data_IF_912403249263
#
_entry.id   IF_912403249263
#
_cell.length_a   1.000
_cell.length_b   1.000
_cell.length_c   1.000
_cell.angle_alpha   90.00
_cell.angle_beta   90.00
_cell.angle_gamma   90.00
#
_symmetry.space_group_name_H-M   'P 1'
#
loop_
_entity.id
_entity.type
_entity.pdbx_description
1 polymer ?
#
# COMPACT_ATOMS: atom_id res chain seq x y z
N UNK A 1 -2.47 17.01 -7.38
CA UNK A 1 -2.91 17.43 -8.49
C UNK A 1 -4.02 16.87 -9.23
N UNK A 2 -5.02 17.29 -9.68
CA UNK A 2 -6.33 16.13 -10.45
C UNK A 2 -5.81 14.95 -11.62
N UNK A 3 -4.97 15.26 -12.11
CA UNK A 3 -4.73 14.42 -13.08
C UNK A 3 -3.87 13.67 -12.49
N UNK A 4 -3.19 13.55 -11.87
CA UNK A 4 -2.42 12.62 -10.14
C UNK A 4 -3.01 11.48 -9.65
N UNK A 5 -4.41 12.10 -9.21
CA UNK A 5 -5.37 11.47 -8.62
C UNK A 5 -6.10 10.47 -9.78
N UNK A 6 -6.80 10.48 -10.76
CA UNK A 6 -6.74 9.86 -12.04
C UNK A 6 -5.78 8.81 -12.68
N UNK A 7 -4.93 9.28 -12.97
CA UNK A 7 -3.48 9.17 -13.86
C UNK A 7 -3.37 7.19 -13.94
N UNK A 8 -3.15 6.78 -12.21
CA UNK A 8 -2.96 5.30 -12.46
C UNK A 8 -4.22 4.67 -12.93
N UNK A 9 -5.76 5.06 -13.00
CA UNK A 9 -6.26 3.90 -13.43
C UNK A 9 -7.56 4.26 -14.22
N UNK A 10 -6.14 4.99 -15.68
CA UNK A 10 -6.29 5.03 -16.67
C UNK A 10 -5.53 4.30 -17.61
N UNK A 11 -5.98 3.55 -18.74
CA UNK A 11 -5.51 2.95 -20.11
C UNK A 11 -4.70 3.74 -21.05
N UNK A 12 -3.47 3.29 -21.65
CA UNK A 12 -3.17 3.88 -22.80
C UNK A 12 -4.21 3.41 -24.08
N UNK A 13 -4.23 4.56 -24.96
CA UNK A 13 -3.56 5.78 -25.49
C UNK A 13 -3.59 6.75 -24.60
N UNK A 14 -4.71 7.06 -23.66
CA UNK A 14 -5.26 8.13 -22.34
C UNK A 14 -6.08 8.98 -23.64
N UNK A 15 -6.82 8.30 -24.31
CA UNK A 15 -7.77 9.33 -24.95
C UNK A 15 -8.71 10.55 -24.34
N UNK A 16 -9.57 9.84 -23.76
CA UNK A 16 -10.27 10.43 -22.62
C UNK A 16 -10.11 11.38 -22.10
N UNK A 17 -8.60 10.96 -21.11
CA UNK A 17 -7.82 12.21 -20.20
C UNK A 17 -7.22 13.14 -21.51
N UNK A 18 -7.35 13.06 -22.26
CA UNK A 18 -6.76 14.28 -23.53
C UNK A 18 -7.91 14.90 -23.73
N UNK A 19 -8.76 14.42 -24.25
CA UNK A 19 -10.13 14.94 -24.31
C UNK A 19 -10.45 15.76 -23.65
N UNK A 20 -10.75 14.93 -21.94
CA UNK A 20 -10.85 15.94 -20.71
C UNK A 20 -10.00 17.15 -20.54
N UNK A 21 -8.41 17.13 -20.95
CA UNK A 21 -7.73 18.12 -20.86
C UNK A 21 -8.09 19.58 -21.66
N UNK A 22 -8.03 18.94 -23.24
CA UNK A 22 -8.51 20.14 -24.54
C UNK A 22 -9.77 20.34 -24.40
N UNK A 23 -10.57 20.00 -23.10
CA UNK A 23 -12.08 20.52 -22.93
C UNK A 23 -13.07 19.56 -24.11
N UNK A 24 -12.62 18.70 -24.69
CA UNK A 24 -13.52 18.32 -25.52
C UNK A 24 -14.22 16.77 -25.20
N UNK A 25 -14.19 16.53 -23.51
CA UNK A 25 -14.39 15.42 -23.02
C UNK A 25 -15.32 15.63 -21.79
N UNK A 26 -15.59 14.96 -21.04
CA UNK A 26 -15.85 14.91 -19.53
C UNK A 26 -14.73 14.16 -19.01
N UNK A 27 -14.15 14.54 -17.47
CA UNK A 27 -13.37 13.80 -16.98
C UNK A 27 -13.62 12.33 -16.43
N UNK A 28 -12.54 11.44 -16.96
CA UNK A 28 -12.36 9.75 -17.22
C UNK A 28 -12.98 10.14 -15.62
N UNK A 29 -13.89 8.49 -15.60
CA UNK A 29 -14.78 8.46 -15.11
C UNK A 29 -12.78 6.97 -14.24
N UNK A 30 -12.58 6.60 -12.97
CA UNK A 30 -11.82 5.40 -12.97
C UNK A 30 -12.36 5.02 -11.46
N UNK A 31 -12.20 3.33 -11.56
CA UNK A 31 -12.60 2.52 -10.67
C UNK A 31 -11.82 3.13 -9.25
N UNK A 32 -12.09 3.75 -8.15
CA UNK A 32 -11.30 3.70 -6.76
C UNK A 32 -10.67 2.73 -6.58
N UNK A 33 -11.11 1.42 -6.47
CA UNK A 33 -10.57 0.17 -5.85
C UNK A 33 -9.49 -0.45 -6.72
N UNK A 34 -9.56 0.05 -8.17
CA UNK A 34 -8.58 -0.61 -9.16
C UNK A 34 -7.38 0.12 -9.42
N UNK A 35 -7.11 1.34 -8.32
CA UNK A 35 -5.99 2.74 -9.04
C UNK A 35 -5.05 1.86 -7.59
N UNK A 36 -3.55 2.70 -8.14
CA UNK A 36 -2.66 3.08 -7.00
C UNK A 36 -3.34 4.34 -6.80
N UNK A 37 -3.29 4.48 -4.93
CA UNK A 37 -3.33 6.01 -4.48
C UNK A 37 -1.73 6.60 -4.11
N UNK A 38 -1.90 8.07 -4.33
CA UNK A 38 -0.34 8.38 -3.66
C UNK A 38 -0.18 8.43 -2.53
N UNK A 39 1.06 7.79 -1.85
CA UNK A 39 0.93 7.49 -0.81
C UNK A 39 1.43 8.88 -0.06
N UNK A 40 1.52 8.86 0.96
CA UNK A 40 1.83 10.01 2.41
C UNK A 40 3.66 9.21 2.33
N UNK A 41 4.17 10.54 1.84
CA UNK A 41 5.80 10.44 2.43
C UNK A 41 5.72 11.24 3.59
N UNK A 42 6.79 10.36 4.25
CA UNK A 42 7.27 10.90 5.85
C UNK A 42 8.49 12.02 5.76
N UNK A 43 8.52 13.39 6.08
CA UNK A 43 9.48 14.49 6.17
C UNK A 43 10.59 13.77 6.91
N UNK A 44 12.01 14.06 6.21
CA UNK A 44 13.28 13.68 7.02
C UNK A 44 13.22 14.47 8.25
N UNK A 45 13.50 13.79 9.51
CA UNK A 45 13.84 14.58 10.26
C UNK A 45 15.60 14.96 10.68
N UNK A 46 15.16 16.42 11.44
CA UNK A 46 16.86 17.30 11.41
C UNK A 46 16.90 17.45 12.29
N UNK A 47 17.60 16.72 12.97
CA UNK A 47 18.47 15.77 14.20
C UNK A 47 18.52 17.43 15.30
N UNK A 48 19.36 18.41 14.64
CA UNK A 48 20.32 19.35 15.31
C UNK A 48 18.62 20.72 15.27
N UNK A 49 18.15 20.11 14.92
CA UNK A 49 16.97 21.59 14.97
C UNK A 49 15.54 20.50 15.38
N UNK A 50 14.94 19.64 14.80
CA UNK A 50 13.73 18.54 15.14
C UNK A 50 13.64 18.39 16.95
N UNK A 51 14.78 17.53 17.33
CA UNK A 51 14.94 17.00 18.72
C UNK A 51 14.99 18.16 19.90
N UNK A 52 15.36 18.98 19.11
CA UNK A 52 15.56 20.38 20.22
C UNK A 52 14.11 21.12 20.57
N UNK A 53 13.29 20.77 19.85
CA UNK A 53 12.05 21.91 19.83
C UNK A 53 10.64 20.54 19.94
N UNK A 54 10.96 19.06 19.37
CA UNK A 54 9.92 17.72 19.09
C UNK A 54 9.30 17.68 20.85
N UNK A 55 8.28 17.48 21.21
CA UNK A 55 7.84 16.37 22.57
C UNK A 55 7.74 15.47 21.99
N UNK A 56 8.08 14.49 22.91
CA UNK A 56 8.48 13.08 22.25
C UNK A 56 7.09 12.40 22.48
N UNK A 57 6.06 13.04 22.99
CA UNK A 57 3.89 12.65 23.38
C UNK A 57 3.57 12.67 22.21
N UNK A 58 4.18 13.80 21.33
CA UNK A 58 3.85 14.21 19.98
C UNK A 58 3.73 13.12 19.02
N UNK A 59 4.75 12.16 19.24
CA UNK A 59 5.20 11.43 18.12
C UNK A 59 5.40 9.88 18.60
N UNK A 60 5.31 8.99 17.70
CA UNK A 60 5.05 7.59 17.48
C UNK A 60 6.35 6.88 16.98
N UNK A 61 6.89 6.36 17.25
CA UNK A 61 7.97 5.39 17.31
C UNK A 61 7.58 3.63 16.64
N UNK A 62 8.27 3.76 15.49
CA UNK A 62 7.49 2.21 14.55
C UNK A 62 9.18 1.63 14.13
N UNK A 63 9.27 0.95 14.11
CA UNK A 63 10.16 -0.07 13.37
C UNK A 63 10.30 0.10 11.90
N UNK A 64 11.55 0.34 11.33
CA UNK A 64 11.91 0.60 10.31
C UNK A 64 11.78 -0.86 9.67
N UNK A 65 11.51 -1.23 9.02
CA UNK A 65 11.26 -2.49 8.43
C UNK A 65 12.09 -2.04 6.65
N UNK A 66 13.01 -3.41 6.28
CA UNK A 66 14.15 -3.49 5.51
C UNK A 66 13.46 -4.70 4.42
N UNK A 67 12.20 -4.03 3.32
CA UNK A 67 11.50 -4.59 2.82
C UNK A 67 11.19 -3.54 1.69
N UNK A 68 10.13 -3.59 0.92
CA UNK A 68 9.91 -3.31 -0.29
C UNK A 68 8.08 -2.77 0.23
N UNK A 69 8.27 -1.45 0.17
CA UNK A 69 6.98 -0.67 0.58
C UNK A 69 5.64 -0.84 0.10
N UNK A 70 5.09 -1.71 0.29
CA UNK A 70 3.53 -1.57 -0.29
C UNK A 70 2.28 -1.09 -0.39
N UNK A 71 1.44 -0.94 -1.58
CA UNK A 71 0.37 -0.52 -1.00
C UNK A 71 -1.01 -1.78 -1.61
N UNK A 72 -1.63 -1.90 -0.68
CA UNK A 72 -2.83 -2.94 -0.42
C UNK A 72 -4.18 -2.34 -0.80
N UNK A 73 -4.53 -2.66 -1.87
CA UNK A 73 -6.24 -1.96 -2.24
C UNK A 73 -6.75 -3.25 -2.08
N UNK A 74 -7.65 -3.32 -1.45
CA UNK A 74 -8.24 -4.69 -1.45
C UNK A 74 -10.14 -4.02 -1.54
N UNK A 75 -10.99 -4.79 -1.94
CA UNK A 75 -12.33 -4.13 -2.29
C UNK A 75 -13.35 -5.78 -2.15
N UNK A 76 -14.60 -5.77 -2.47
CA UNK A 76 -15.73 -6.78 -2.57
C UNK A 76 -14.86 -8.39 -3.68
N UNK A 77 -14.59 -7.34 -4.67
CA UNK A 77 -14.22 -8.25 -5.79
C UNK A 77 -12.68 -8.28 -6.06
N UNK A 78 -12.05 -8.18 -4.93
CA UNK A 78 -10.52 -8.35 -4.90
C UNK A 78 -9.38 -7.51 -4.26
N UNK A 79 -7.79 -7.67 -4.51
CA UNK A 79 -7.08 -7.10 -4.24
C UNK A 79 -6.25 -7.15 -4.73
N UNK A 80 -5.28 -5.73 -4.94
CA UNK A 80 -4.41 -5.39 -5.87
C UNK A 80 -3.32 -5.17 -4.86
N UNK A 81 -1.94 -5.49 -5.46
CA UNK A 81 -1.02 -4.93 -4.32
C UNK A 81 0.05 -4.01 -5.26
N UNK A 82 0.40 -2.87 -4.89
CA UNK A 82 0.94 -2.15 -5.86
C UNK A 82 2.40 -1.65 -4.89
N UNK A 83 3.78 -1.43 -5.71
CA UNK A 83 4.73 -0.57 -5.13
C UNK A 83 4.88 0.43 -5.29
N UNK A 84 5.64 1.33 -4.27
CA UNK A 84 5.92 2.23 -3.87
C UNK A 84 5.98 3.57 -5.40
N UNK A 85 6.19 2.77 -6.68
CA UNK A 85 6.04 3.70 -7.84
C UNK A 85 4.74 3.62 -8.60
N UNK A 86 4.07 2.21 -7.87
CA UNK A 86 2.76 2.07 -8.27
C UNK A 86 2.64 1.19 -9.53
N UNK A 87 4.07 0.24 -9.35
CA UNK A 87 3.74 -0.82 -10.08
C UNK A 87 2.91 -1.76 -9.54
N UNK A 88 2.03 -2.27 -10.22
CA UNK A 88 1.50 -3.66 -9.81
C UNK A 88 2.00 -5.00 -9.70
N UNK A 89 2.12 -5.72 -8.40
CA UNK A 89 3.31 -6.83 -8.21
C UNK A 89 2.18 -7.90 -7.81
N UNK A 90 0.88 -7.90 -7.73
CA UNK A 90 -0.13 -8.57 -7.47
C UNK A 90 0.35 -10.10 -7.65
N UNK A 91 0.71 -10.26 -9.08
CA UNK A 91 0.78 -11.57 -9.77
C UNK A 91 2.23 -12.14 -8.84
N UNK A 92 3.00 -11.49 -8.30
CA UNK A 92 4.29 -12.01 -7.89
C UNK A 92 3.72 -12.49 -6.49
N UNK A 93 2.70 -12.23 -5.52
CA UNK A 93 2.05 -12.50 -3.89
C UNK A 93 0.94 -12.36 -4.07
N UNK A 94 0.53 -13.63 -4.91
CA UNK A 94 -1.26 -14.39 -4.69
C UNK A 94 -1.26 -14.55 -3.27
N UNK A 95 -0.70 -15.23 -2.37
CA UNK A 95 -0.75 -15.48 -1.15
C UNK A 95 -1.30 -14.72 -0.62
N UNK A 96 -0.75 -13.37 -0.78
CA UNK A 96 -1.01 -12.11 0.32
C UNK A 96 -2.27 -11.76 -0.60
N UNK A 97 -2.54 -11.40 -1.58
CA UNK A 97 -3.66 -10.40 -2.24
C UNK A 97 -4.95 -12.11 -1.85
N UNK A 98 -4.47 -13.07 -2.16
CA UNK A 98 -5.92 -13.64 -1.75
C UNK A 98 -6.26 -13.78 -0.18
N UNK A 99 -5.52 -13.64 0.55
CA UNK A 99 -5.74 -14.21 2.05
C UNK A 99 -5.86 -12.68 2.61
N UNK A 100 -6.14 -11.81 1.41
CA UNK A 100 -6.81 -9.65 2.14
C UNK A 100 -7.99 -9.98 1.76
N UNK A 101 -9.08 -9.67 2.42
CA UNK A 101 -10.58 -9.09 2.67
C UNK A 101 -11.03 -8.09 2.97
N UNK A 102 -11.72 -7.40 2.39
CA UNK A 102 -12.46 -6.12 3.19
C UNK A 102 -12.33 -4.82 2.35
N UNK A 103 -12.60 -3.59 2.34
CA UNK A 103 -12.87 -2.32 1.68
C UNK A 103 -12.09 -1.61 2.18
N UNK A 104 -10.48 -1.17 1.69
CA UNK A 104 -9.43 -0.60 2.15
C UNK A 104 -8.17 -0.42 1.29
N UNK A 105 -7.47 0.69 1.66
CA UNK A 105 -6.26 0.77 1.18
C UNK A 105 -5.45 1.00 2.20
N UNK A 106 -4.60 -0.21 2.53
CA UNK A 106 -3.23 0.08 3.33
C UNK A 106 -2.10 0.26 2.85
N UNK A 107 -0.96 0.77 3.46
CA UNK A 107 0.19 1.34 3.50
C UNK A 107 1.18 0.10 4.03
N UNK A 108 1.91 -0.63 3.96
CA UNK A 108 2.93 -1.43 4.52
C UNK A 108 4.03 -1.93 3.86
N UNK A 109 4.76 -2.67 4.37
CA UNK A 109 6.40 -3.54 4.16
C UNK A 109 5.74 -4.37 3.78
N UNK A 110 6.11 -5.41 2.90
CA UNK A 110 6.66 -6.44 1.93
C UNK A 110 7.74 -7.31 2.19
N UNK A 111 7.51 -8.03 3.47
CA UNK A 111 8.97 -9.14 3.70
C UNK A 111 9.01 -9.99 3.42
N UNK A 112 10.21 -10.61 2.90
CA UNK A 112 10.61 -12.06 3.09
C UNK A 112 10.38 -12.85 4.22
N UNK A 113 9.75 -13.97 4.26
CA UNK A 113 10.08 -14.71 5.37
C UNK A 113 8.66 -15.51 6.35
N UNK A 114 8.49 -15.94 7.44
CA UNK A 114 7.45 -16.55 8.09
C UNK A 114 7.60 -16.02 9.72
N UNK A 115 6.08 -16.35 10.34
CA UNK A 115 6.17 -15.99 11.34
C UNK A 115 6.63 -15.09 12.16
N UNK A 116 6.40 -13.67 11.49
CA UNK A 116 7.56 -12.28 11.70
C UNK A 116 8.91 -12.17 11.56
N UNK A 117 9.61 -13.31 11.01
CA UNK A 117 11.19 -13.00 11.15
C UNK A 117 11.28 -12.84 9.73
N UNK A 118 11.76 -11.69 9.24
CA UNK A 118 12.07 -11.39 7.94
C UNK A 118 13.63 -12.12 7.57
N UNK A 119 13.23 -12.55 6.47
CA UNK A 119 14.96 -12.97 5.45
C UNK A 119 15.60 -12.05 5.07
N UNK A 120 16.47 -11.92 4.28
CA UNK A 120 16.99 -11.19 3.69
C UNK A 120 16.25 -9.97 2.66
N UNK A 121 16.77 -8.75 2.22
CA UNK A 121 16.17 -7.82 1.32
C UNK A 121 16.65 -8.99 -0.41
N UNK A 122 17.68 -9.54 -0.13
CA UNK A 122 18.03 -10.64 -1.36
C UNK A 122 16.82 -11.81 -1.76
N UNK A 123 16.45 -12.02 -1.00
CA UNK A 123 15.21 -13.11 -0.76
C UNK A 123 13.79 -12.18 -1.32
N UNK A 124 13.32 -11.32 -1.14
CA UNK A 124 12.39 -10.13 -1.34
C UNK A 124 12.49 -10.30 -2.69
N UNK A 125 13.61 -9.91 -3.20
CA UNK A 125 14.52 -9.40 -4.38
C UNK A 125 13.93 -10.73 -5.60
N UNK A 126 14.00 -11.85 -5.00
CA UNK A 126 13.88 -13.08 -6.02
C UNK A 126 12.66 -13.51 -6.09
N UNK A 127 11.53 -12.85 -5.11
CA UNK A 127 10.00 -13.17 -4.99
C UNK A 127 9.86 -12.33 -6.02
N UNK A 128 10.06 -10.93 -5.61
CA UNK A 128 9.74 -9.75 -6.76
C UNK A 128 9.83 -10.02 -8.34
N UNK A 129 10.44 -10.62 -8.59
CA UNK A 129 10.71 -11.20 -9.80
C UNK A 129 10.35 -12.23 -10.49
N UNK A 130 9.71 -12.80 -10.22
CA UNK A 130 8.71 -14.26 -9.73
C UNK A 130 7.27 -13.63 -10.19
N UNK A 131 7.46 -13.22 -11.50
CA UNK A 131 5.68 -12.81 -11.98
C UNK A 131 4.35 -13.50 -11.54
N UNK A 132 5.17 -14.81 -11.73
CA UNK A 132 4.03 -16.10 -11.46
C UNK A 132 4.45 -17.65 -10.97
N UNK A 133 4.85 -17.23 -9.76
CA UNK A 133 5.75 -18.09 -8.71
C UNK A 133 4.08 -19.45 -8.78
N UNK A 134 4.82 -20.63 -8.51
CA UNK A 134 4.64 -22.08 -8.03
C UNK A 134 3.98 -21.81 -6.99
N UNK A 135 3.06 -22.90 -6.35
CA UNK A 135 2.89 -22.99 -5.15
C UNK A 135 4.07 -23.66 -4.40
N UNK A 136 4.64 -24.82 -4.82
CA UNK A 136 5.95 -24.90 -4.62
C UNK A 136 6.75 -24.14 -3.78
N UNK A 137 7.01 -23.35 -5.03
CA UNK A 137 8.03 -21.57 -4.77
C UNK A 137 7.65 -20.65 -3.54
N UNK A 138 6.42 -20.99 -3.53
CA UNK A 138 6.09 -19.24 -2.72
C UNK A 138 5.93 -20.75 -1.32
N UNK A 139 5.52 -22.05 -1.20
CA UNK A 139 5.91 -22.64 0.33
C UNK A 139 7.74 -22.35 0.55
N UNK A 140 8.33 -22.61 -0.11
CA UNK A 140 9.50 -22.33 0.00
C UNK A 140 10.12 -20.69 0.34
N UNK A 141 9.37 -20.31 -0.11
CA UNK A 141 9.79 -18.61 -0.33
C UNK A 141 8.66 -17.75 0.20
N UNK A 142 7.83 -17.91 1.56
CA UNK A 142 7.23 -17.07 1.87
C UNK A 142 6.95 -15.64 2.27
N UNK A 143 6.09 -15.02 2.37
CA UNK A 143 6.08 -13.11 1.97
C UNK A 143 4.96 -13.59 3.11
N UNK A 144 5.39 -12.15 3.60
CA UNK A 144 4.25 -11.23 4.91
C UNK A 144 4.22 -10.15 4.78
N UNK A 145 3.45 -9.06 5.36
CA UNK A 145 3.36 -7.65 5.38
C UNK A 145 3.40 -6.72 6.71
N UNK A 146 4.15 -6.09 6.68
CA UNK A 146 3.89 -5.67 8.12
C UNK A 146 3.23 -4.03 7.58
N UNK A 147 1.63 -4.25 8.20
CA UNK A 147 1.07 -2.68 7.94
C UNK A 147 0.94 -1.84 8.77
N UNK A 148 1.57 -0.67 8.22
CA UNK A 148 1.79 0.32 9.29
C UNK A 148 0.82 1.96 8.83
N UNK A 149 -0.27 1.61 8.23
CA UNK A 149 -0.86 2.94 7.76
C UNK A 149 -2.40 2.09 7.27
N UNK A 150 -3.34 3.22 7.37
CA UNK A 150 -4.94 3.16 6.07
C UNK A 150 -4.94 4.68 5.85
N UNK A 151 -5.02 4.18 4.37
CA UNK A 151 -5.25 5.47 3.55
C UNK A 151 -7.15 5.48 3.52
N UNK A 152 -7.49 4.92 3.42
CA UNK A 152 -8.75 4.62 3.01
C UNK A 152 -9.60 3.39 3.61
N UNK A 153 -10.70 3.23 3.81
CA UNK A 153 -11.35 2.47 5.11
C UNK A 153 -12.74 2.69 4.48
N UNK A 154 -13.62 1.81 4.11
CA UNK A 154 -15.30 1.69 3.84
C UNK A 154 -15.72 2.99 2.71
N UNK A 155 -14.92 3.06 1.91
CA UNK A 155 -14.61 4.56 0.69
C UNK A 155 -14.48 5.57 1.54
N UNK A 156 -13.95 5.68 2.43
CA UNK A 156 -13.82 7.23 3.12
C UNK A 156 -12.25 7.71 3.21
N UNK A 157 -11.81 8.62 2.47
CA UNK A 157 -10.04 9.08 2.60
C UNK A 157 -9.73 9.18 4.23
N UNK A 158 -8.51 8.91 4.95
CA UNK A 158 -8.26 9.05 5.90
C UNK A 158 -7.00 9.92 6.17
N UNK A 159 -6.38 10.29 4.53
CA UNK A 159 -5.24 10.80 4.57
C UNK A 159 -5.31 12.33 4.87
N UNK A 160 -6.16 12.86 5.48
CA UNK A 160 -6.19 13.97 5.94
C UNK A 160 -6.73 13.95 7.71
N UNK A 161 -6.48 12.88 8.04
CA UNK A 161 -7.16 12.22 9.06
C UNK A 161 -5.48 12.58 10.41
N UNK A 162 -5.70 12.59 11.49
CA UNK A 162 -4.70 12.52 12.40
C UNK A 162 -4.23 10.88 12.52
N UNK A 163 -2.62 11.08 12.18
CA UNK A 163 -2.26 9.46 12.41
C UNK A 163 -2.57 8.82 13.62
N UNK A 164 -3.24 9.30 14.20
CA UNK A 164 -3.74 8.57 15.66
C UNK A 164 -5.07 8.07 15.50
N UNK A 165 -6.14 8.98 14.53
CA UNK A 165 -7.18 8.77 14.05
C UNK A 165 -7.07 6.65 13.01
N UNK A 166 -6.13 7.16 11.93
CA UNK A 166 -6.12 6.30 11.47
C UNK A 166 -5.26 5.08 12.20
N UNK A 167 -4.46 4.85 12.98
CA UNK A 167 -3.99 4.03 13.97
C UNK A 167 -5.27 3.07 14.83
N UNK A 168 -6.12 4.30 14.56
CA UNK A 168 -7.36 3.24 15.36
C UNK A 168 -8.40 2.41 14.91
N UNK A 169 -8.41 3.25 13.66
CA UNK A 169 -8.82 2.25 12.16
C UNK A 169 -8.66 0.85 12.01
N UNK A 170 -7.38 1.29 11.96
CA UNK A 170 -6.53 0.05 11.41
C UNK A 170 -6.47 -1.47 12.37
N UNK A 171 -6.02 -0.22 13.79
CA UNK A 171 -5.91 -1.56 14.94
C UNK A 171 -7.75 -2.64 15.08
N UNK A 172 -8.78 -1.77 14.83
CA UNK A 172 -9.65 -1.71 15.58
C UNK A 172 -10.27 -3.23 14.40
N UNK A 173 -9.84 -2.70 13.27
CA UNK A 173 -9.91 -4.55 12.20
C UNK A 173 -9.51 -5.38 12.20
N UNK A 174 -7.63 -4.88 12.36
CA UNK A 174 -7.11 -6.45 12.93
C UNK A 174 -7.66 -6.89 13.83
N UNK A 175 -7.95 -6.41 15.13
CA UNK A 175 -7.92 -6.79 16.64
C UNK A 175 -9.12 -7.59 16.39
N UNK A 176 -10.48 -7.47 14.77
CA UNK A 176 -11.50 -8.91 14.96
C UNK A 176 -11.32 -9.09 14.04
N UNK A 177 -10.47 -9.55 12.74
CA UNK A 177 -10.12 -9.45 11.61
C UNK A 177 -8.77 -10.52 12.13
N UNK A 178 -8.32 -11.54 12.80
CA UNK A 178 -7.10 -12.24 12.54
C UNK A 178 -7.09 -12.71 11.39
N UNK A 179 -6.32 -11.64 10.05
CA UNK A 179 -5.88 -11.95 8.81
C UNK A 179 -4.49 -12.36 9.20
N UNK A 180 -3.94 -13.37 8.75
CA UNK A 180 -2.41 -13.88 8.10
C UNK A 180 -1.91 -12.63 7.68
N UNK A 181 -1.48 -11.68 8.58
CA UNK A 181 -0.60 -10.63 8.32
C UNK A 181 0.54 -10.01 8.74
#
# INVERSE_FOLDING_TARGET
NEIEKIWHGLALPYINLFAWLEKRGQKPKISFYDIFHPMMLAHPLVLEKDLTTANPKDFIAEYKWDGIRIQIVSYSEGCRLYSRTGDEVTNSFPEISKAIKGNFVLDGELLAGVDNKPKTFNDLQQRLNKKSPTEKFIKENPSFVKVYDVLFFNGIDLRDKPLTERKKVLNSYFSSNRAPL
#
